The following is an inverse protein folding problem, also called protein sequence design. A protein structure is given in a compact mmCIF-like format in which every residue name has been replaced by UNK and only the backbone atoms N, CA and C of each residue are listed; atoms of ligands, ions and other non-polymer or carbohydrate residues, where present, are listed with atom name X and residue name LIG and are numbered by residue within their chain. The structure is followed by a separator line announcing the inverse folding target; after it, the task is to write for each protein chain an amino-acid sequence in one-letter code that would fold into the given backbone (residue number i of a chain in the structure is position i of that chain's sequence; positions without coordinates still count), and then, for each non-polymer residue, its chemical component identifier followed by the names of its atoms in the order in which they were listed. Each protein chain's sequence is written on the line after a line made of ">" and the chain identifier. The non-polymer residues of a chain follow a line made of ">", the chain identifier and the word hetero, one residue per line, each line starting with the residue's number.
data_IF_568359425706
#
_entry.id   IF_568359425706
#
_cell.length_a   1.000
_cell.length_b   1.000
_cell.length_c   1.000
_cell.angle_alpha   90.00
_cell.angle_beta   90.00
_cell.angle_gamma   90.00
#
_symmetry.space_group_name_H-M   'P 1'
#
loop_
_entity.id
_entity.type
_entity.pdbx_description
1 polymer ?
#
# COMPACT_ATOMS: atom_id res chain seq x y z
N UNK A 1 -12.43 -2.90 3.70
CA UNK A 1 -11.56 -1.51 2.65
C UNK A 1 -11.52 -0.41 2.69
N UNK A 2 -9.70 -0.26 3.35
CA UNK A 2 -9.51 1.17 3.52
C UNK A 2 -8.39 1.38 2.03
N UNK A 3 -8.38 2.39 1.51
CA UNK A 3 -7.57 2.94 0.20
C UNK A 3 -7.32 4.48 0.82
N UNK A 4 -7.42 5.49 2.14
CA UNK A 4 -7.54 6.52 2.41
C UNK A 4 -6.00 6.87 2.40
N UNK A 5 -5.30 6.12 3.04
CA UNK A 5 -4.07 6.75 2.80
C UNK A 5 -3.13 7.10 1.71
N UNK A 6 -3.89 7.00 0.49
CA UNK A 6 -2.90 7.46 -0.68
C UNK A 6 -2.58 7.19 -1.88
N UNK A 7 -1.78 7.32 -3.24
CA UNK A 7 -1.19 6.79 -3.89
C UNK A 7 0.57 6.76 -3.72
N UNK A 8 1.14 6.81 -2.64
CA UNK A 8 2.41 6.80 -2.10
C UNK A 8 3.18 5.47 -2.63
N UNK A 9 3.76 5.40 -3.31
CA UNK A 9 4.56 4.26 -3.60
C UNK A 9 6.05 4.19 -3.88
N UNK A 10 6.83 3.33 -3.71
CA UNK A 10 8.25 3.38 -3.94
C UNK A 10 9.10 2.54 -4.96
N UNK A 11 7.88 2.30 -5.56
CA UNK A 11 7.68 1.12 -7.41
C UNK A 11 7.43 2.11 -8.22
N UNK A 12 7.82 1.62 -9.32
CA UNK A 12 7.38 1.83 -11.07
C UNK A 12 7.14 1.23 -11.81
N UNK A 13 5.83 0.30 -11.14
CA UNK A 13 5.92 -1.19 -11.84
C UNK A 13 5.16 -0.85 -13.22
N UNK A 14 5.64 -1.85 -14.26
CA UNK A 14 4.98 -1.56 -15.10
C UNK A 14 3.30 -1.47 -15.59
N UNK A 15 2.72 -2.38 -14.94
CA UNK A 15 1.21 -2.40 -15.49
C UNK A 15 0.38 -1.63 -14.22
N UNK A 16 1.27 -0.86 -13.25
CA UNK A 16 0.92 -0.14 -12.26
C UNK A 16 -0.02 1.14 -13.18
N UNK A 17 -1.29 1.44 -12.45
CA UNK A 17 -2.01 2.33 -13.31
C UNK A 17 -1.79 3.74 -12.22
N UNK A 18 -1.26 4.95 -13.28
CA UNK A 18 -1.30 6.23 -12.97
C UNK A 18 -2.10 6.81 -11.50
N UNK A 19 -3.38 6.20 -11.18
CA UNK A 19 -4.33 7.03 -9.71
C UNK A 19 -3.92 5.88 -8.58
N UNK A 20 -2.82 4.41 -9.02
CA UNK A 20 -2.16 4.04 -8.25
C UNK A 20 -1.01 3.95 -7.50
N UNK A 21 -0.20 5.03 -8.08
CA UNK A 21 1.06 5.11 -7.72
C UNK A 21 1.40 6.62 -8.31
N UNK A 22 2.13 7.72 -7.32
CA UNK A 22 2.94 8.43 -7.55
C UNK A 22 4.03 8.51 -8.15
N UNK A 23 4.60 8.05 -8.33
CA UNK A 23 5.83 7.94 -9.70
C UNK A 23 5.01 7.60 -10.98
N UNK A 24 3.92 7.01 -10.95
CA UNK A 24 3.51 6.57 -12.33
C UNK A 24 2.98 8.14 -12.64
N UNK A 25 2.26 8.26 -11.87
CA UNK A 25 1.42 9.94 -12.15
C UNK A 25 2.63 10.88 -12.35
N UNK A 26 3.44 11.00 -11.39
CA UNK A 26 4.45 12.36 -11.68
C UNK A 26 5.23 11.52 -13.31
N UNK A 27 5.26 10.64 -13.41
CA UNK A 27 5.95 10.10 -14.95
C UNK A 27 4.77 10.75 -16.14
N UNK A 28 3.49 10.23 -15.91
CA UNK A 28 2.34 10.59 -17.17
C UNK A 28 2.39 12.02 -17.00
N UNK A 29 2.61 13.30 -16.07
CA UNK A 29 2.66 14.37 -16.20
C UNK A 29 3.67 14.96 -16.68
N UNK A 30 4.91 14.58 -16.46
CA UNK A 30 5.97 14.79 -17.03
C UNK A 30 6.56 14.25 -18.15
N UNK A 31 5.97 13.52 -18.79
CA UNK A 31 5.95 12.98 -20.31
C UNK A 31 4.74 13.34 -20.97
N UNK A 32 3.74 14.74 -20.46
CA UNK A 32 2.81 15.63 -21.45
C UNK A 32 1.42 14.41 -21.05
N UNK A 33 1.65 13.36 -20.83
CA UNK A 33 0.05 12.42 -21.64
C UNK A 33 -0.75 12.69 -20.27
N UNK A 34 -1.12 13.43 -19.57
CA UNK A 34 -2.46 13.72 -18.94
C UNK A 34 -2.29 14.89 -18.41
N UNK A 35 -1.92 16.20 -19.36
CA UNK A 35 -2.45 17.42 -19.60
C UNK A 35 -3.98 17.57 -19.54
N UNK A 36 -4.47 16.87 -20.28
CA UNK A 36 -5.85 16.75 -20.39
C UNK A 36 -6.92 15.68 -20.30
N UNK A 37 -7.44 15.19 -19.25
CA UNK A 37 -8.42 14.31 -19.47
C UNK A 37 -10.13 14.65 -19.72
N UNK A 38 -10.56 13.68 -20.62
CA UNK A 38 -11.30 13.93 -20.90
C UNK A 38 -12.38 13.19 -20.16
N UNK A 39 -13.26 14.23 -19.50
CA UNK A 39 -14.70 13.65 -18.40
C UNK A 39 -15.78 13.84 -19.01
N UNK A 40 -16.47 12.88 -19.61
CA UNK A 40 -17.44 13.11 -20.42
C UNK A 40 -17.39 13.75 -21.83
N UNK A 41 -18.05 15.03 -22.72
CA UNK A 41 -17.73 15.55 -23.49
C UNK A 41 -17.07 17.02 -22.94
N UNK A 42 -16.45 16.86 -21.64
CA UNK A 42 -15.10 18.52 -21.55
C UNK A 42 -14.13 17.71 -21.21
N UNK A 43 -13.04 18.77 -21.94
CA UNK A 43 -11.85 18.40 -21.99
C UNK A 43 -10.77 19.45 -20.62
N UNK A 44 -10.88 18.58 -19.23
CA UNK A 44 -10.32 19.07 -18.29
C UNK A 44 -9.05 19.10 -18.25
N UNK A 45 -7.95 20.23 -17.91
CA UNK A 45 -6.79 20.17 -17.73
C UNK A 45 -6.63 20.04 -15.96
N UNK A 46 -6.27 19.15 -16.14
CA UNK A 46 -5.91 18.99 -14.14
C UNK A 46 -4.40 18.90 -13.99
N UNK A 47 -3.74 19.40 -12.93
CA UNK A 47 -2.70 19.74 -12.69
C UNK A 47 -2.68 18.22 -11.61
N UNK A 48 -0.71 18.18 -11.72
CA UNK A 48 -0.65 16.91 -10.50
C UNK A 48 -0.99 16.96 -9.35
N UNK A 49 -1.40 17.87 -7.98
CA UNK A 49 -2.00 18.42 -7.18
C UNK A 49 -3.42 17.66 -7.54
N UNK A 50 -3.99 17.74 -8.18
CA UNK A 50 -5.49 17.40 -8.22
C UNK A 50 -5.91 15.82 -8.35
N UNK A 51 -4.26 15.56 -8.28
CA UNK A 51 -4.48 13.63 -8.71
C UNK A 51 -3.99 13.59 -7.39
N UNK A 52 -2.63 13.94 -6.84
CA UNK A 52 -2.55 13.87 -5.77
C UNK A 52 -3.00 14.17 -4.38
N UNK A 53 -4.30 14.80 -4.92
CA UNK A 53 -5.57 16.03 -3.80
C UNK A 53 -6.64 15.14 -4.37
N UNK A 54 -6.36 13.70 -4.23
CA UNK A 54 -7.34 12.70 -3.46
C UNK A 54 -7.03 12.65 -1.99
N UNK A 55 -6.47 13.53 -1.45
CA UNK A 55 -6.05 13.72 -0.11
C UNK A 55 -7.70 13.85 0.44
N UNK A 56 -8.61 12.93 0.70
CA UNK A 56 -9.17 12.86 1.51
C UNK A 56 -8.86 13.09 2.89
N UNK A 57 -9.20 13.51 3.97
CA UNK A 57 -8.92 14.16 5.07
C UNK A 57 -8.67 12.43 5.81
N UNK A 58 -7.22 12.50 5.59
CA UNK A 58 -6.89 11.00 5.96
C UNK A 58 -6.92 10.47 7.63
N UNK A 59 -6.91 12.11 8.65
CA UNK A 59 -7.08 11.98 9.73
C UNK A 59 -8.46 11.83 10.42
N UNK A 60 -9.84 12.52 9.21
CA UNK A 60 -10.82 12.25 9.48
C UNK A 60 -11.65 10.93 9.59
N UNK A 61 -10.70 10.15 8.56
CA UNK A 61 -10.95 8.89 8.22
C UNK A 61 -10.52 8.32 9.34
N UNK A 62 -9.49 8.06 9.43
CA UNK A 62 -8.04 7.13 10.69
C UNK A 62 -9.37 7.51 12.10
N UNK A 63 -10.16 8.78 12.22
CA UNK A 63 -11.27 8.99 13.48
C UNK A 63 -12.29 8.38 13.36
N UNK A 64 -12.68 8.05 12.18
CA UNK A 64 -14.12 7.40 12.07
C UNK A 64 -13.43 5.66 11.94
N UNK A 65 -12.43 5.59 11.82
CA UNK A 65 -11.97 4.01 11.96
C UNK A 65 -11.89 3.67 13.40
N UNK A 66 -11.24 4.37 13.78
CA UNK A 66 -10.82 4.81 15.35
C UNK A 66 -12.13 4.10 16.27
N UNK A 67 -13.12 5.46 16.11
CA UNK A 67 -14.30 5.03 16.31
C UNK A 67 -15.36 4.11 16.16
N UNK A 68 -15.06 3.36 15.02
CA UNK A 68 -15.52 1.80 14.48
C UNK A 68 -14.75 0.99 15.44
N UNK A 69 -14.17 1.02 15.39
CA UNK A 69 -13.08 0.05 16.00
C UNK A 69 -13.54 -1.21 16.89
N UNK A 70 -14.67 -1.00 17.94
CA UNK A 70 -15.01 -1.95 18.32
C UNK A 70 -16.02 -3.00 17.60
N UNK A 71 -16.37 -2.59 16.58
CA UNK A 71 -17.21 -2.94 15.21
C UNK A 71 -16.47 -3.45 14.18
N UNK A 72 -14.78 -3.54 14.34
CA UNK A 72 -14.15 -3.76 12.95
C UNK A 72 -13.80 -5.20 13.53
N UNK A 73 -13.78 -6.11 12.72
CA UNK A 73 -13.26 -6.95 12.85
C UNK A 73 -12.14 -7.89 11.75
N UNK A 74 -12.20 -7.41 10.44
CA UNK A 74 -11.60 -6.85 9.59
C UNK A 74 -11.11 -5.97 9.58
N UNK A 75 -9.99 -5.46 8.91
CA UNK A 75 -9.38 -4.29 8.02
C UNK A 75 -8.10 -4.07 7.22
N UNK A 76 -8.73 -3.82 5.73
CA UNK A 76 -8.07 -4.41 4.77
C UNK A 76 -7.19 -3.26 4.28
N UNK A 77 -6.13 -3.05 4.37
CA UNK A 77 -5.17 -1.75 4.42
C UNK A 77 -4.16 -2.04 2.82
N UNK A 78 -5.12 -0.92 2.12
CA UNK A 78 -4.55 -0.98 0.41
C UNK A 78 -4.34 0.29 0.14
N UNK A 79 -3.32 0.63 -0.85
CA UNK A 79 -2.88 1.90 -1.36
C UNK A 79 -1.76 2.51 -2.20
N UNK A 80 -0.52 2.81 -2.27
CA UNK A 80 0.32 2.81 -3.33
C UNK A 80 1.24 1.81 -2.94
N UNK A 81 1.57 1.96 -1.63
CA UNK A 81 2.54 1.33 -0.73
C UNK A 81 2.06 1.48 0.95
N UNK A 82 1.49 0.74 1.12
CA UNK A 82 0.76 1.07 2.34
C UNK A 82 2.03 1.11 3.83
N UNK A 83 3.26 0.45 3.64
CA UNK A 83 4.16 -0.09 5.03
C UNK A 83 5.15 1.57 4.80
N UNK A 84 5.32 2.30 3.38
CA UNK A 84 6.12 3.60 3.50
C UNK A 84 4.87 4.76 3.92
N UNK A 85 3.58 4.60 3.97
CA UNK A 85 2.86 6.07 4.76
C UNK A 85 2.94 5.99 6.00
N UNK A 86 3.11 7.04 6.88
CA UNK A 86 2.79 7.36 8.14
C UNK A 86 1.91 7.40 9.07
N UNK A 87 0.79 8.06 8.01
CA UNK A 87 -0.59 8.23 8.25
C UNK A 87 -1.41 6.76 8.37
N UNK A 88 -0.81 5.68 7.99
CA UNK A 88 -0.73 4.66 8.27
C UNK A 88 -0.20 3.80 9.82
N UNK A 89 0.90 4.14 10.28
CA UNK A 89 1.18 4.00 11.65
C UNK A 89 0.19 4.59 12.41
N UNK A 90 -0.03 5.87 11.94
CA UNK A 90 -0.70 7.01 13.35
C UNK A 90 -2.39 6.12 13.45
N UNK A 91 -2.78 5.60 12.58
CA UNK A 91 -3.58 4.88 12.65
C UNK A 91 -3.38 3.42 13.49
N UNK A 92 -2.21 3.04 13.53
CA UNK A 92 -1.99 1.90 14.50
C UNK A 92 -1.64 2.02 15.39
N UNK A 93 -1.49 3.11 15.92
CA UNK A 93 -0.63 3.61 16.97
C UNK A 93 -2.34 3.90 17.86
N UNK A 94 -3.07 4.18 17.50
CA UNK A 94 -4.28 4.79 17.90
C UNK A 94 -5.25 3.39 18.44
N UNK A 95 -5.16 2.70 17.44
CA UNK A 95 -5.64 1.39 17.41
C UNK A 95 -5.08 0.62 18.62
N UNK A 96 -4.00 0.21 18.62
CA UNK A 96 -3.01 -0.17 19.81
C UNK A 96 -3.08 0.68 21.56
N UNK A 97 -3.69 2.01 20.95
CA UNK A 97 -4.06 3.26 22.38
C UNK A 97 -5.29 3.10 23.01
N UNK A 98 -6.32 2.76 22.39
CA UNK A 98 -7.52 2.23 22.57
C UNK A 98 -7.88 0.54 22.90
N UNK A 99 -6.76 0.21 22.78
CA UNK A 99 -6.89 -1.70 23.32
C UNK A 99 -7.37 -2.58 22.29
N UNK A 100 -8.00 -2.02 21.09
CA UNK A 100 -9.06 -2.63 20.16
C UNK A 100 -8.07 -3.54 19.16
N UNK A 101 -6.39 -2.94 18.75
CA UNK A 101 -5.78 -3.90 18.29
C UNK A 101 -5.86 -5.71 18.00
N UNK A 102 -5.63 -6.00 19.25
CA UNK A 102 -5.94 -7.42 19.80
C UNK A 102 -7.24 -8.03 18.92
N UNK A 103 -8.30 -6.95 18.67
CA UNK A 103 -9.58 -7.90 18.32
C UNK A 103 -9.42 -7.95 16.38
N UNK A 104 -8.84 -6.95 16.08
CA UNK A 104 -8.89 -7.05 14.65
C UNK A 104 -7.27 -7.26 13.60
N UNK A 105 -8.13 -8.35 12.97
CA UNK A 105 -7.55 -8.70 11.82
C UNK A 105 -7.13 -7.82 10.49
N UNK A 106 -6.02 -7.56 10.46
CA UNK A 106 -5.05 -6.67 9.36
C UNK A 106 -4.62 -7.71 8.25
N UNK A 107 -5.46 -7.06 6.82
CA UNK A 107 -4.93 -7.79 5.47
C UNK A 107 -3.96 -6.28 4.88
N UNK A 108 -3.22 -6.46 4.72
CA UNK A 108 -2.34 -5.78 3.61
C UNK A 108 -1.90 -6.13 1.98
N UNK A 109 -2.09 -5.39 1.44
CA UNK A 109 -1.56 -5.48 -0.25
C UNK A 109 -0.56 -4.56 0.16
N UNK A 110 0.91 -5.49 -0.13
CA UNK A 110 1.93 -4.84 -0.11
C UNK A 110 2.98 -5.21 -1.53
N UNK A 111 4.27 -4.48 -1.52
CA UNK A 111 4.72 -4.35 -2.97
C UNK A 111 6.15 -5.71 -1.88
N UNK A 112 6.15 -5.77 -0.87
CA UNK A 112 7.18 -6.24 0.09
C UNK A 112 8.50 -5.99 -0.10
N UNK A 113 8.95 -4.83 0.01
CA UNK A 113 10.22 -3.90 -0.78
C UNK A 113 10.22 -3.10 0.80
N UNK A 114 9.61 -2.94 1.72
CA UNK A 114 9.38 -1.85 3.17
C UNK A 114 8.99 -2.61 4.26
N UNK A 115 9.43 -2.50 5.31
CA UNK A 115 9.67 -2.97 6.33
C UNK A 115 9.19 -2.01 7.38
N UNK A 116 9.82 -0.18 7.23
CA UNK A 116 10.51 0.57 7.93
C UNK A 116 9.68 1.58 7.43
N UNK A 117 8.94 2.52 7.87
CA UNK A 117 8.42 3.74 7.64
C UNK A 117 9.01 5.44 8.60
N UNK A 118 10.10 5.87 8.06
CA UNK A 118 10.52 6.99 9.19
C UNK A 118 11.46 5.77 10.63
N UNK A 119 10.78 6.07 11.60
CA UNK A 119 10.51 5.43 13.21
C UNK A 119 9.41 4.17 13.44
N UNK A 120 8.98 4.08 12.96
CA UNK A 120 7.73 2.84 12.46
C UNK A 120 8.90 1.86 11.87
N UNK A 121 8.58 0.45 12.23
CA UNK A 121 8.97 -0.27 12.16
C UNK A 121 7.77 -1.23 11.95
N UNK A 122 7.55 -2.23 10.92
CA UNK A 122 6.17 -2.97 11.18
C UNK A 122 5.88 -4.09 11.97
N UNK A 123 6.82 -4.95 12.30
CA UNK A 123 7.58 -5.82 12.92
C UNK A 123 6.97 -5.74 14.26
N UNK A 124 7.25 -4.53 15.13
CA UNK A 124 6.94 -3.92 16.49
C UNK A 124 5.22 -3.96 16.25
N UNK A 125 4.30 -3.90 15.24
CA UNK A 125 3.07 -4.16 15.74
C UNK A 125 2.46 -4.79 14.78
N UNK A 126 2.98 -5.92 14.37
CA UNK A 126 2.22 -7.59 14.08
C UNK A 126 1.66 -8.31 15.32
N UNK A 127 2.37 -8.27 16.70
CA UNK A 127 2.15 -8.97 17.49
C UNK A 127 0.93 -8.31 18.57
N UNK A 128 0.98 -7.21 18.27
CA UNK A 128 -0.56 -6.55 18.77
C UNK A 128 -1.47 -6.32 18.40
N UNK A 129 -1.66 -7.03 17.10
CA UNK A 129 -3.08 -7.40 16.51
C UNK A 129 -3.35 -8.91 16.18
N UNK A 130 -4.93 -9.40 16.09
CA UNK A 130 -5.44 -10.79 16.13
C UNK A 130 -4.63 -11.52 15.20
N UNK A 131 -4.76 -10.80 13.81
CA UNK A 131 -3.96 -11.90 12.79
C UNK A 131 -3.36 -10.69 11.93
N UNK A 132 -2.61 -10.88 11.20
CA UNK A 132 -1.77 -10.16 10.40
C UNK A 132 -1.46 -10.92 8.88
N UNK A 133 -2.73 -10.60 7.75
CA UNK A 133 -2.34 -11.33 6.66
C UNK A 133 -1.68 -10.32 5.70
N UNK A 134 -0.45 -10.97 5.09
CA UNK A 134 0.48 -10.10 4.05
C UNK A 134 0.31 -10.80 2.86
N UNK A 135 -0.12 -9.97 1.81
CA UNK A 135 -0.66 -10.23 0.59
C UNK A 135 1.02 -9.74 0.15
N UNK A 136 1.83 -10.42 -0.63
CA UNK A 136 2.77 -9.85 -1.22
C UNK A 136 2.71 -10.18 -2.47
N UNK A 137 3.09 -8.72 -3.16
CA UNK A 137 2.86 -8.31 -4.81
C UNK A 137 4.03 -9.09 -5.32
N UNK A 138 3.72 -10.73 -6.06
CA UNK A 138 5.07 -10.91 -6.32
C UNK A 138 4.77 -11.56 -8.31
N UNK A 139 5.29 -10.79 -9.58
CA UNK A 139 4.81 -11.33 -10.44
C UNK A 139 5.86 -11.95 -11.24
N UNK A 140 6.84 -12.50 -10.35
CA UNK A 140 7.81 -13.46 -11.28
C UNK A 140 8.90 -13.64 -10.38
N UNK A 141 9.67 -14.39 -10.78
CA UNK A 141 10.62 -14.84 -10.02
C UNK A 141 12.16 -13.83 -10.29
N UNK A 142 13.60 -13.75 -9.25
CA UNK A 142 14.67 -12.64 -9.59
C UNK A 142 14.39 -11.80 -10.49
N UNK A 143 15.17 -11.63 -11.49
CA UNK A 143 15.57 -10.07 -12.48
C UNK A 143 14.39 -10.37 -12.71
N UNK A 144 13.04 -10.96 -13.36
CA UNK A 144 11.62 -11.04 -13.97
C UNK A 144 11.16 -10.19 -13.11
N UNK A 145 10.71 -10.37 -11.74
CA UNK A 145 10.23 -9.39 -10.89
C UNK A 145 10.51 -8.43 -10.92
N UNK A 146 11.88 -7.87 -10.78
CA UNK A 146 12.29 -6.52 -11.06
C UNK A 146 12.04 -5.62 -12.22
N UNK A 147 12.36 -6.71 -13.29
CA UNK A 147 11.89 -6.26 -14.46
C UNK A 147 10.46 -5.52 -14.82
N UNK A 148 9.54 -6.36 -14.25
CA UNK A 148 7.77 -6.16 -13.95
C UNK A 148 7.44 -5.18 -13.05
N UNK A 149 8.18 -5.24 -12.37
CA UNK A 149 8.43 -4.20 -10.54
C UNK A 149 9.31 -3.46 -10.90
N UNK A 150 9.32 -2.34 -11.17
CA UNK A 150 10.29 -1.81 -11.60
C UNK A 150 10.55 -1.10 -10.14
N UNK A 151 12.40 -0.68 -9.82
CA UNK A 151 12.93 -0.35 -8.64
C UNK A 151 12.23 -1.64 -7.35
N UNK A 152 12.12 -2.50 -7.62
CA UNK A 152 12.44 -4.00 -6.67
C UNK A 152 13.71 -4.37 -6.77
N UNK A 153 13.65 -4.62 -5.37
CA UNK A 153 14.74 -6.06 -5.47
C UNK A 153 14.05 -7.24 -4.86
N UNK A 154 14.13 -8.53 -5.79
CA UNK A 154 13.43 -9.91 -5.52
C UNK A 154 14.08 -10.09 -4.21
N UNK A 155 15.81 -10.44 -4.01
CA UNK A 155 16.22 -10.46 -2.75
C UNK A 155 15.87 -9.97 -1.38
N UNK A 156 15.72 -8.82 -1.54
CA UNK A 156 15.27 -8.18 -0.22
C UNK A 156 13.73 -8.83 0.18
N UNK A 157 12.55 -8.59 -1.29
CA UNK A 157 11.08 -8.82 -0.87
C UNK A 157 11.42 -10.42 -0.26
N UNK A 158 11.76 -11.77 -1.06
CA UNK A 158 11.96 -12.58 -0.36
C UNK A 158 12.60 -12.91 1.40
N UNK A 159 13.64 -11.93 1.71
CA UNK A 159 14.14 -11.46 2.69
C UNK A 159 12.86 -10.98 3.88
N UNK A 160 12.18 -10.07 3.54
CA UNK A 160 11.38 -9.40 3.92
C UNK A 160 9.81 -10.25 4.54
N UNK A 161 9.76 -11.20 3.60
CA UNK A 161 8.87 -12.64 3.45
C UNK A 161 9.28 -13.52 4.49
N UNK A 162 10.30 -13.61 4.84
CA UNK A 162 11.11 -14.54 5.94
C UNK A 162 10.76 -13.80 7.35
N UNK A 163 11.30 -12.80 6.87
CA UNK A 163 11.23 -12.25 8.68
C UNK A 163 9.80 -11.81 8.70
N UNK A 164 8.13 -11.44 8.27
CA UNK A 164 7.25 -11.96 8.51
C UNK A 164 6.94 -13.07 8.31
N UNK A 165 7.53 -14.54 7.84
CA UNK A 165 7.05 -15.88 8.71
C UNK A 165 7.16 -16.03 10.06
N UNK A 166 8.27 -15.13 10.56
CA UNK A 166 8.35 -15.80 12.26
C UNK A 166 7.51 -15.30 12.89
N UNK A 167 6.46 -14.61 12.65
CA UNK A 167 5.72 -14.22 13.68
C UNK A 167 4.38 -15.35 13.26
N UNK A 168 4.03 -15.97 14.35
CA UNK A 168 2.54 -16.44 14.82
C UNK A 168 1.43 -16.10 14.35
N UNK A 169 1.33 -15.05 14.43
CA UNK A 169 0.04 -14.61 14.30
C UNK A 169 -0.15 -14.33 12.61
N UNK A 170 1.09 -14.39 11.65
CA UNK A 170 0.90 -13.89 10.32
C UNK A 170 0.84 -15.09 9.69
N UNK A 171 -0.32 -14.85 8.32
CA UNK A 171 -0.22 -15.52 7.03
C UNK A 171 0.31 -14.26 5.66
N UNK A 172 1.04 -15.23 5.06
CA UNK A 172 1.64 -14.71 4.42
C UNK A 172 0.54 -15.22 2.50
N UNK A 173 0.48 -14.37 1.66
CA UNK A 173 -0.32 -14.68 0.67
C UNK A 173 0.31 -13.85 -0.47
N UNK A 174 0.37 -15.08 -1.59
CA UNK A 174 1.12 -14.00 -2.79
C UNK A 174 0.10 -13.74 -3.50
N UNK A 175 0.23 -12.50 -4.14
CA UNK A 175 -0.60 -12.29 -5.38
C UNK A 175 0.13 -11.30 -6.89
N UNK A 176 -0.23 -12.46 -7.75
CA UNK A 176 0.37 -12.42 -8.64
C UNK A 176 -0.03 -12.02 -10.33
N UNK A 177 0.01 -11.11 -10.80
CA UNK A 177 -0.79 -9.93 -11.82
C UNK A 177 -0.14 -10.78 -13.36
N UNK A 178 -1.32 -11.70 -13.54
CA UNK A 178 -0.23 -12.12 -15.23
C UNK A 178 -0.62 -10.94 -16.11
N UNK A 179 0.63 -10.85 -16.96
CA UNK A 179 0.55 -9.41 -17.78
C UNK A 179 0.91 -9.53 -18.78
N UNK A 180 0.96 -9.33 -19.82
CA UNK A 180 2.05 -9.22 -21.08
C UNK A 180 3.60 -10.10 -20.89
N UNK A 181 4.04 -9.17 -19.84
CA UNK A 181 5.31 -9.27 -19.32
C UNK A 181 5.86 -10.46 -18.62
N UNK A 182 4.68 -10.90 -18.27
CA UNK A 182 4.56 -12.65 -17.26
C UNK A 182 4.24 -13.61 -17.78
N UNK A 183 4.29 -13.35 -18.88
CA UNK A 183 3.34 -14.74 -19.80
C UNK A 183 5.02 -15.06 -20.68
#
# INVERSE_FOLDING_TARGET
>A
QVKSFGIECNLDCHMCYHFSSSIRTKMAFDEGVWNEVIWGNKKVKKSHSDYAMAKKPVDEINNQIVELAPYIYNLKIIGGEPLIMKKHYELLDKLIEIDEAKHIQIKYQTNGTVTVAGKHRIFDYIPKFKRVTVVVSLDGVGKYNNYIRRRSNYKEIIKNIEEFSKFPNVRIDINSTVTFFSV
#
